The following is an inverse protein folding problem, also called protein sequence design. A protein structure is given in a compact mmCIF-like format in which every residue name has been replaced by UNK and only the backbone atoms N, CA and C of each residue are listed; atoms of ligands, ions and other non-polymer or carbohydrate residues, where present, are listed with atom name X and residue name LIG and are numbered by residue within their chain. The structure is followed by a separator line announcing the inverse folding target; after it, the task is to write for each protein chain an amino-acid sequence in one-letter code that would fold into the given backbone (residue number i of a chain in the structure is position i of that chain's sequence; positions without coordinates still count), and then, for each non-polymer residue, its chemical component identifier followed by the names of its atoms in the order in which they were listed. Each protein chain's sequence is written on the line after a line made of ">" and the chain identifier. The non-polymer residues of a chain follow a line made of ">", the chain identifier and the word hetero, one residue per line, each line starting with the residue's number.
data_IF_685469333283
#
_entry.id   IF_685469333283
#
_cell.length_a   1.000
_cell.length_b   1.000
_cell.length_c   1.000
_cell.angle_alpha   90.00
_cell.angle_beta   90.00
_cell.angle_gamma   90.00
#
_symmetry.space_group_name_H-M   'P 1'
#
loop_
_entity.id
_entity.type
_entity.pdbx_description
1 polymer ?
#
# COMPACT_ATOMS: atom_id res chain seq x y z
N UNK A 1 47.60 33.68 -10.55
CA UNK A 1 47.72 32.50 -10.93
C UNK A 1 46.51 31.64 -10.00
N UNK A 2 45.69 30.42 -9.19
CA UNK A 2 44.70 30.55 -10.43
C UNK A 2 43.87 30.35 -9.47
N UNK A 3 42.19 31.14 -9.53
CA UNK A 3 40.95 30.85 -8.70
C UNK A 3 40.65 29.92 -9.55
N UNK A 4 39.88 28.77 -8.81
CA UNK A 4 39.48 27.26 -9.26
C UNK A 4 38.04 27.82 -8.92
N UNK A 5 37.10 28.34 -9.94
CA UNK A 5 35.57 27.94 -9.57
C UNK A 5 35.21 26.71 -9.57
N UNK A 6 34.80 25.99 -8.79
CA UNK A 6 34.17 25.00 -8.93
C UNK A 6 32.29 25.32 -8.98
N UNK A 7 32.31 24.95 -10.33
CA UNK A 7 30.85 25.16 -10.53
C UNK A 7 29.69 24.55 -9.51
N UNK A 8 29.22 25.57 -9.32
CA UNK A 8 27.70 25.16 -8.57
C UNK A 8 26.52 24.97 -9.99
N UNK A 9 26.65 23.94 -10.02
CA UNK A 9 25.15 23.08 -10.65
C UNK A 9 24.54 22.04 -10.14
N UNK A 10 23.37 22.35 -9.07
CA UNK A 10 21.91 23.11 -9.43
C UNK A 10 21.25 22.08 -9.33
N UNK A 11 20.47 21.96 -7.77
CA UNK A 11 19.64 21.13 -7.41
C UNK A 11 19.52 21.17 -6.13
N UNK A 12 18.06 21.07 -5.33
CA UNK A 12 17.37 21.23 -3.92
C UNK A 12 18.11 19.95 -3.40
N UNK A 13 19.16 20.15 -2.40
CA UNK A 13 19.41 18.92 -1.67
C UNK A 13 18.14 18.40 -0.56
N UNK A 14 17.27 17.78 -1.04
CA UNK A 14 16.28 16.85 -0.11
C UNK A 14 16.78 15.76 -0.04
N UNK A 15 17.58 15.41 1.42
CA UNK A 15 17.60 14.04 1.73
C UNK A 15 16.56 13.13 1.87
N UNK A 16 16.00 12.38 0.81
CA UNK A 16 14.94 11.55 1.29
C UNK A 16 15.82 10.55 2.05
N UNK A 17 14.43 9.62 2.32
CA UNK A 17 14.82 8.62 3.63
C UNK A 17 14.88 7.12 2.68
N UNK A 18 14.64 6.81 1.43
CA UNK A 18 14.58 6.27 0.59
C UNK A 18 16.20 6.22 -0.62
N UNK A 19 17.10 5.08 -0.63
CA UNK A 19 17.94 5.62 -1.80
C UNK A 19 17.14 5.40 -3.29
N UNK A 20 17.75 6.75 -4.14
CA UNK A 20 17.53 6.94 -5.23
C UNK A 20 18.35 5.98 -6.21
N UNK A 21 17.44 5.72 -7.31
CA UNK A 21 18.47 4.94 -8.28
C UNK A 21 19.75 5.30 -8.92
N UNK A 22 21.10 4.93 -9.15
CA UNK A 22 21.73 5.31 -9.68
C UNK A 22 22.37 5.32 -10.82
N UNK A 23 22.77 6.08 -12.27
CA UNK A 23 23.08 5.18 -13.22
C UNK A 23 24.41 4.19 -13.76
N UNK A 24 25.05 4.63 -12.68
CA UNK A 24 26.06 4.27 -12.47
C UNK A 24 26.61 2.66 -12.01
N UNK A 25 25.61 2.43 -10.84
CA UNK A 25 25.34 1.32 -10.20
C UNK A 25 23.94 0.44 -10.99
N UNK A 26 23.19 1.06 -11.28
CA UNK A 26 21.58 0.42 -11.68
C UNK A 26 21.78 0.35 -13.23
N UNK A 27 22.99 0.79 -14.06
CA UNK A 27 22.72 1.18 -15.57
C UNK A 27 22.54 2.46 -15.92
N UNK A 28 22.63 2.58 -17.27
CA UNK A 28 21.48 4.18 -17.94
C UNK A 28 20.01 4.00 -18.04
N UNK A 29 19.96 2.99 -18.04
CA UNK A 29 18.24 2.43 -18.33
C UNK A 29 16.99 2.63 -16.91
N UNK A 30 17.87 2.80 -15.99
CA UNK A 30 17.32 3.04 -14.60
C UNK A 30 16.36 4.70 -14.61
N UNK A 31 16.31 5.20 -15.24
CA UNK A 31 15.79 6.52 -15.50
C UNK A 31 14.71 6.40 -16.84
N UNK A 32 14.84 5.54 -17.37
CA UNK A 32 14.17 5.23 -19.11
C UNK A 32 12.89 5.15 -18.74
N UNK A 33 12.03 5.83 -19.45
CA UNK A 33 10.18 5.35 -19.18
C UNK A 33 10.29 3.46 -19.53
N UNK A 34 9.41 3.09 -19.81
CA UNK A 34 9.26 1.75 -20.27
C UNK A 34 8.61 1.71 -22.15
N UNK A 35 9.39 1.67 -22.75
CA UNK A 35 10.13 1.55 -24.19
C UNK A 35 8.86 0.72 -24.66
N UNK A 36 8.18 -0.15 -24.11
CA UNK A 36 6.73 -1.07 -25.55
C UNK A 36 5.64 -1.11 -24.31
N UNK A 37 5.63 0.12 -23.33
CA UNK A 37 4.01 0.00 -22.59
C UNK A 37 2.87 0.30 -23.87
N UNK A 38 1.98 -0.53 -23.38
CA UNK A 38 0.96 -0.35 -24.26
C UNK A 38 -0.34 -0.09 -23.76
N UNK A 39 0.02 0.51 -22.33
CA UNK A 39 -1.57 0.95 -22.01
C UNK A 39 -1.17 2.56 -21.25
N UNK A 40 -1.71 2.87 -21.61
CA UNK A 40 -1.51 4.64 -21.35
C UNK A 40 -3.20 5.25 -20.93
N UNK A 41 -2.52 6.50 -19.88
CA UNK A 41 -3.79 6.92 -19.50
C UNK A 41 -4.78 7.95 -20.83
N UNK A 42 -5.93 8.25 -20.49
CA UNK A 42 -6.60 8.57 -21.45
C UNK A 42 -6.16 10.46 -21.21
N UNK A 43 -6.66 10.77 -22.81
CA UNK A 43 -5.82 12.24 -22.45
C UNK A 43 -6.46 13.53 -21.74
N UNK A 44 -8.02 13.29 -21.07
CA UNK A 44 -8.08 14.35 -20.24
C UNK A 44 -7.62 13.68 -18.79
N UNK A 45 -6.83 12.98 -18.63
CA UNK A 45 -6.24 12.59 -17.21
C UNK A 45 -5.32 13.40 -16.62
N UNK A 46 -6.27 14.89 -15.83
CA UNK A 46 -5.61 16.01 -15.40
C UNK A 46 -4.98 15.58 -14.00
N UNK A 47 -3.80 15.23 -13.32
CA UNK A 47 -3.04 15.41 -12.07
C UNK A 47 -2.69 16.82 -11.78
N UNK A 48 -2.56 17.02 -10.41
CA UNK A 48 -1.45 17.75 -9.59
C UNK A 48 0.20 17.54 -10.15
N UNK A 49 0.96 18.17 -10.74
CA UNK A 49 2.20 17.68 -10.97
C UNK A 49 3.46 18.76 -10.38
N UNK A 50 3.08 19.92 -9.74
CA UNK A 50 3.45 21.11 -9.54
C UNK A 50 3.96 20.86 -7.99
N UNK A 51 3.17 20.82 -6.99
CA UNK A 51 3.18 21.18 -5.25
C UNK A 51 4.05 19.69 -4.98
N UNK A 52 4.81 20.48 -4.12
CA UNK A 52 5.87 19.32 -3.71
C UNK A 52 4.76 18.36 -2.81
N UNK A 53 5.21 17.18 -2.59
CA UNK A 53 4.28 16.20 -2.22
C UNK A 53 4.90 15.85 -1.14
N UNK A 54 6.24 15.18 -1.30
CA UNK A 54 7.22 14.39 -0.14
C UNK A 54 6.86 15.26 1.42
N UNK A 55 6.83 14.43 1.78
CA UNK A 55 6.48 14.91 4.02
C UNK A 55 5.48 15.41 3.93
N UNK A 56 3.93 14.80 3.17
CA UNK A 56 2.64 15.70 3.10
C UNK A 56 1.53 14.39 3.36
N UNK A 57 1.79 13.61 4.51
CA UNK A 57 1.24 12.36 4.71
C UNK A 57 0.69 12.52 5.74
N UNK A 58 -0.45 12.00 6.57
CA UNK A 58 -0.40 12.27 7.74
C UNK A 58 0.20 10.49 8.95
N UNK A 59 1.13 10.69 9.89
CA UNK A 59 2.11 9.20 10.28
C UNK A 59 0.71 8.36 10.64
N UNK A 60 0.93 7.18 10.39
CA UNK A 60 0.41 5.97 11.35
C UNK A 60 1.01 5.00 11.61
N UNK A 61 1.03 4.20 12.49
CA UNK A 61 1.82 3.43 12.99
C UNK A 61 1.42 1.98 12.26
N UNK A 62 -0.03 1.41 12.22
CA UNK A 62 -0.76 0.25 11.57
C UNK A 62 -1.86 0.72 10.48
N UNK A 63 -1.72 0.20 9.04
CA UNK A 63 -2.22 0.17 8.33
C UNK A 63 -3.33 -1.17 8.21
N UNK A 64 -4.57 -1.15 8.60
CA UNK A 64 -5.42 -2.18 7.94
C UNK A 64 -6.53 -2.01 7.15
N UNK A 65 -6.31 -2.96 6.56
CA UNK A 65 -6.96 -3.26 5.13
C UNK A 65 -8.11 -4.62 5.31
N UNK A 66 -9.44 -4.18 5.59
CA UNK A 66 -10.45 -4.65 5.20
C UNK A 66 -10.65 -5.75 4.02
N UNK A 67 -11.14 -6.92 4.36
CA UNK A 67 -11.60 -7.70 3.28
C UNK A 67 -12.88 -7.22 2.70
N UNK A 68 -13.57 -6.87 1.81
CA UNK A 68 -14.36 -6.43 1.52
C UNK A 68 -15.34 -7.19 -0.24
N UNK A 69 -14.01 -7.33 -1.27
CA UNK A 69 -14.26 -8.41 -2.35
C UNK A 69 -14.52 -6.95 -3.24
N UNK A 70 -14.85 -6.06 -2.65
CA UNK A 70 -15.45 -4.32 -4.14
C UNK A 70 -14.23 -4.03 -4.46
N UNK A 71 -14.32 -3.50 -5.54
CA UNK A 71 -13.05 -2.80 -5.76
C UNK A 71 -13.47 -1.20 -5.96
N UNK A 72 -15.09 -0.77 -5.06
CA UNK A 72 -15.51 0.66 -5.07
C UNK A 72 -15.90 0.70 -4.00
N UNK A 73 -16.57 1.63 -3.57
CA UNK A 73 -17.01 1.75 -2.33
C UNK A 73 -17.60 3.22 -1.99
N UNK A 74 -18.40 3.38 -0.82
CA UNK A 74 -19.14 4.23 -0.65
C UNK A 74 -18.39 5.81 -0.23
N UNK A 75 -18.50 6.86 -0.67
CA UNK A 75 -17.38 8.04 -0.82
C UNK A 75 -16.33 8.14 0.28
N UNK A 76 -17.49 8.06 1.53
CA UNK A 76 -16.47 7.44 2.96
C UNK A 76 -17.15 6.55 3.66
N UNK A 77 -16.21 5.59 3.19
CA UNK A 77 -16.18 3.89 4.11
C UNK A 77 -16.41 4.52 5.55
N UNK A 78 -15.79 4.68 6.21
CA UNK A 78 -15.25 5.49 7.40
C UNK A 78 -16.65 6.40 7.53
N UNK A 79 -17.89 6.67 7.26
CA UNK A 79 -19.14 6.64 7.84
C UNK A 79 -19.85 5.96 7.55
N UNK A 80 -19.77 4.63 6.99
CA UNK A 80 -20.82 3.64 6.92
C UNK A 80 -21.38 3.24 7.97
N UNK A 81 -21.91 3.50 8.65
CA UNK A 81 -22.33 2.92 9.94
C UNK A 81 -22.65 1.24 10.31
N UNK A 82 -22.31 0.02 10.96
CA UNK A 82 -22.77 -1.00 10.76
C UNK A 82 -21.30 -1.60 9.76
N UNK A 83 -20.32 -1.38 9.68
CA UNK A 83 -19.08 -1.88 8.68
C UNK A 83 -17.89 -1.59 9.88
N UNK A 84 -17.37 -2.90 9.53
CA UNK A 84 -16.25 -3.40 10.46
C UNK A 84 -14.50 -1.79 9.96
N UNK A 85 -14.85 -1.35 8.80
CA UNK A 85 -14.15 -0.32 8.47
C UNK A 85 -14.38 1.01 9.26
N UNK A 86 -15.90 1.16 9.45
CA UNK A 86 -16.32 2.31 10.32
C UNK A 86 -16.30 2.23 11.81
N UNK A 87 -16.06 0.83 12.34
CA UNK A 87 -15.94 0.15 13.69
C UNK A 87 -14.48 0.39 14.13
N UNK A 88 -13.53 0.04 13.10
CA UNK A 88 -11.91 0.68 13.13
C UNK A 88 -11.66 1.74 13.20
N UNK A 89 -12.42 2.22 12.54
CA UNK A 89 -11.99 3.99 12.42
C UNK A 89 -12.22 4.67 13.80
N UNK A 90 -13.55 3.90 14.50
CA UNK A 90 -13.71 4.72 15.85
C UNK A 90 -13.06 4.08 17.12
N UNK A 91 -13.05 2.57 16.74
CA UNK A 91 -12.04 2.28 18.03
C UNK A 91 -10.61 3.07 18.44
N UNK A 92 -10.69 2.57 19.59
CA UNK A 92 -9.23 3.60 20.75
C UNK A 92 -8.42 2.36 20.54
N UNK A 93 -7.65 3.01 19.83
CA UNK A 93 -6.01 2.59 19.87
C UNK A 93 -5.51 3.03 20.28
N UNK A 94 -3.60 2.95 20.65
CA UNK A 94 -2.75 3.31 21.27
C UNK A 94 -2.22 4.69 20.55
N UNK A 95 -2.31 3.97 18.89
CA UNK A 95 -1.27 4.34 17.95
C UNK A 95 -2.35 4.85 16.77
N UNK A 96 -2.19 5.84 15.77
CA UNK A 96 -2.90 5.90 14.75
C UNK A 96 -3.10 5.18 13.70
N UNK A 97 -4.17 4.61 13.89
CA UNK A 97 -4.41 3.52 12.39
C UNK A 97 -5.03 4.09 11.40
N UNK A 98 -4.22 3.78 10.39
CA UNK A 98 -4.43 3.81 8.47
C UNK A 98 -5.85 2.46 8.85
N UNK A 99 -6.95 3.00 7.98
CA UNK A 99 -8.00 1.93 8.01
C UNK A 99 -8.56 2.06 6.15
N UNK A 100 -8.50 1.28 5.47
CA UNK A 100 -8.86 0.92 4.63
C UNK A 100 -9.47 -0.29 3.98
N UNK A 101 -10.95 0.28 3.04
CA UNK A 101 -11.53 -1.35 3.23
C UNK A 101 -10.89 -1.31 1.50
N UNK A 102 -11.04 -2.89 1.20
CA UNK A 102 -10.20 -3.34 -0.10
C UNK A 102 -10.77 -4.48 -0.64
N UNK A 103 -10.11 -4.87 -1.90
CA UNK A 103 -10.63 -6.32 -2.95
C UNK A 103 -10.17 -7.29 -2.25
N UNK A 104 -9.89 -7.73 -1.19
CA UNK A 104 -9.13 -8.97 -0.86
C UNK A 104 -10.43 -9.72 -0.22
N UNK A 105 -10.64 -10.78 -0.47
CA UNK A 105 -11.47 -11.91 -0.18
C UNK A 105 -11.04 -12.23 1.16
N UNK A 106 -12.33 -12.27 2.18
CA UNK A 106 -12.32 -12.77 3.36
C UNK A 106 -12.33 -14.89 3.53
N UNK A 107 -11.37 -15.05 3.87
CA UNK A 107 -11.13 -16.28 3.72
C UNK A 107 -12.39 -17.17 4.19
N UNK A 108 -13.01 -17.92 4.45
CA UNK A 108 -14.06 -19.31 4.64
C UNK A 108 -13.59 -20.49 4.64
N UNK A 109 -13.17 -20.94 6.09
CA UNK A 109 -13.22 -22.27 6.57
C UNK A 109 -14.56 -23.50 5.87
N UNK A 110 -13.87 -24.10 4.52
CA UNK A 110 -15.62 -25.12 4.40
C UNK A 110 -16.06 -25.51 4.76
N UNK A 111 -15.77 -26.16 6.03
CA UNK A 111 -16.23 -27.20 7.15
C UNK A 111 -16.81 -26.71 7.65
N UNK A 112 -16.71 -25.51 8.17
CA UNK A 112 -18.02 -25.21 8.90
C UNK A 112 -19.02 -23.67 8.94
N UNK A 113 -19.98 -23.70 7.74
CA UNK A 113 -20.68 -23.17 7.52
C UNK A 113 -22.03 -22.88 8.67
N UNK A 114 -21.72 -21.93 9.64
CA UNK A 114 -22.65 -21.39 10.22
C UNK A 114 -23.33 -20.15 10.08
N UNK A 115 -24.68 -19.84 10.53
CA UNK A 115 -25.07 -18.36 10.12
C UNK A 115 -24.23 -17.53 10.69
N UNK A 116 -23.58 -17.37 11.49
CA UNK A 116 -22.68 -16.51 12.52
C UNK A 116 -21.27 -15.93 11.49
N UNK A 117 -21.20 -16.76 10.47
CA UNK A 117 -19.27 -16.42 9.42
C UNK A 117 -20.24 -15.56 8.48
N UNK A 118 -21.44 -15.54 8.11
CA UNK A 118 -22.35 -14.35 7.14
C UNK A 118 -21.36 -13.18 7.33
N UNK A 119 -21.50 -12.64 8.70
CA UNK A 119 -20.85 -11.07 8.42
C UNK A 119 -19.50 -10.69 8.88
N UNK A 120 -18.80 -12.05 9.03
CA UNK A 120 -17.42 -12.28 9.46
C UNK A 120 -16.43 -11.71 7.96
N UNK A 121 -15.49 -11.18 8.43
CA UNK A 121 -13.99 -10.38 7.53
C UNK A 121 -12.95 -11.36 7.61
N UNK A 122 -11.60 -11.38 6.66
CA UNK A 122 -10.57 -11.10 7.27
C UNK A 122 -9.96 -9.53 7.26
N UNK A 123 -8.69 -8.95 8.16
CA UNK A 123 -8.29 -8.18 7.97
C UNK A 123 -6.94 -8.43 7.95
N UNK A 124 -6.06 -7.79 6.80
CA UNK A 124 -4.67 -7.65 6.99
C UNK A 124 -3.87 -6.50 7.28
N UNK A 125 -3.04 -6.53 8.52
CA UNK A 125 -2.21 -5.63 9.00
C UNK A 125 -1.12 -5.50 8.70
N UNK A 126 -0.88 -4.44 8.27
CA UNK A 126 0.88 -3.88 7.75
C UNK A 126 1.44 -2.59 8.52
N UNK A 127 2.78 -2.92 8.56
CA UNK A 127 3.64 -3.48 8.19
C UNK A 127 3.71 -5.19 8.45
N UNK A 128 3.26 -5.71 10.03
CA UNK A 128 3.36 -6.91 10.22
C UNK A 128 3.16 -7.92 9.63
N UNK A 129 2.24 -7.67 8.30
CA UNK A 129 2.42 -9.01 7.29
C UNK A 129 1.38 -9.89 7.82
N UNK A 130 0.53 -9.86 8.80
CA UNK A 130 -0.50 -10.43 9.32
C UNK A 130 -2.42 -10.64 8.88
N UNK A 131 -2.68 -11.29 8.71
CA UNK A 131 -4.14 -11.93 8.48
C UNK A 131 -5.00 -11.94 9.92
N UNK A 132 -5.66 -11.77 10.14
CA UNK A 132 -6.78 -11.63 11.13
C UNK A 132 -7.91 -11.96 10.75
N UNK A 133 -8.51 -13.63 10.82
CA UNK A 133 -9.87 -13.87 10.16
C UNK A 133 -10.84 -13.76 11.04
N UNK A 134 -12.37 -14.30 10.83
CA UNK A 134 -13.33 -14.07 11.70
C UNK A 134 -13.68 -12.87 12.56
N UNK A 135 -13.20 -12.01 11.89
CA UNK A 135 -13.62 -10.35 12.25
C UNK A 135 -14.63 -9.79 12.08
N UNK A 136 -15.42 -9.52 13.25
CA UNK A 136 -16.51 -9.22 13.13
C UNK A 136 -16.88 -7.87 14.02
N UNK A 137 -18.05 -7.06 13.95
CA UNK A 137 -17.91 -5.61 14.43
C UNK A 137 -17.71 -5.61 16.12
N UNK A 138 -18.58 -7.00 16.47
CA UNK A 138 -17.93 -7.11 18.49
C UNK A 138 -16.62 -7.49 18.30
N UNK A 139 -15.78 -8.05 17.38
CA UNK A 139 -14.86 -8.24 18.19
C UNK A 139 -13.32 -7.45 17.62
N UNK A 140 -13.51 -5.99 17.32
CA UNK A 140 -12.76 -4.76 16.57
C UNK A 140 -11.67 -4.57 18.07
N UNK A 141 -12.78 -4.49 19.38
CA UNK A 141 -11.74 -4.27 20.25
C UNK A 141 -11.00 -5.28 20.85
N UNK A 142 -11.05 -6.45 20.85
CA UNK A 142 -10.06 -7.65 21.13
C UNK A 142 -9.12 -7.34 19.76
N UNK A 143 -9.70 -7.33 18.68
CA UNK A 143 -8.46 -7.35 17.50
C UNK A 143 -7.75 -6.02 18.01
N UNK A 144 -7.69 -4.71 18.07
CA UNK A 144 -6.88 -3.72 18.70
C UNK A 144 -6.34 -4.17 19.70
N UNK A 145 -7.08 -4.57 20.70
CA UNK A 145 -6.03 -5.01 22.26
C UNK A 145 -4.96 -5.55 21.55
N UNK A 146 -5.47 -6.98 21.59
CA UNK A 146 -4.58 -8.08 21.13
C UNK A 146 -3.71 -8.48 19.89
N UNK A 147 -4.00 -7.52 19.01
CA UNK A 147 -3.10 -8.05 17.72
C UNK A 147 -2.08 -6.47 17.10
N UNK A 148 -2.80 -5.54 17.66
CA UNK A 148 -2.27 -4.12 17.37
C UNK A 148 -1.93 -3.19 18.04
N UNK A 149 -2.02 -3.41 19.73
CA UNK A 149 -1.61 -2.58 21.02
C UNK A 149 -0.88 -3.68 21.68
N UNK A 150 -0.97 -4.92 21.28
CA UNK A 150 0.14 -6.11 21.74
C UNK A 150 -0.18 -6.17 23.45
N UNK A 151 -1.63 -5.96 24.37
CA UNK A 151 -2.07 -6.40 25.41
C UNK A 151 -1.50 -7.08 26.06
N UNK A 152 -0.76 -7.13 26.88
CA UNK A 152 -0.70 -8.78 27.49
C UNK A 152 -2.42 -8.50 28.31
N UNK A 153 -3.32 -9.06 27.74
CA UNK A 153 -4.11 -9.43 28.88
C UNK A 153 -3.97 -10.90 28.88
N UNK A 154 -3.65 -10.87 30.34
CA UNK A 154 -3.57 -11.99 31.02
C UNK A 154 -4.69 -12.52 31.46
N UNK A 155 -5.71 -11.84 31.38
CA UNK A 155 -7.26 -12.32 31.75
C UNK A 155 -8.51 -12.91 30.74
N UNK A 156 -8.34 -14.01 31.31
CA UNK A 156 -9.47 -15.03 30.50
C UNK A 156 -9.52 -15.74 29.00
N UNK A 157 -8.81 -17.01 29.02
CA UNK A 157 -9.12 -17.68 27.67
C UNK A 157 -10.53 -17.08 27.59
N UNK A 158 -11.22 -16.43 27.21
CA UNK A 158 -12.51 -16.22 26.30
C UNK A 158 -12.07 -17.28 25.12
N UNK A 159 -12.75 -18.14 24.43
CA UNK A 159 -12.49 -18.76 23.26
C UNK A 159 -12.87 -17.57 22.09
N UNK A 160 -11.87 -17.40 21.62
CA UNK A 160 -11.82 -16.31 20.29
C UNK A 160 -12.05 -16.86 19.28
N UNK A 161 -12.75 -15.97 18.42
CA UNK A 161 -12.94 -16.94 16.97
C UNK A 161 -11.85 -16.47 16.19
N UNK A 162 -11.03 -15.37 16.81
CA UNK A 162 -10.13 -14.60 15.63
C UNK A 162 -9.12 -15.90 15.20
N UNK A 163 -8.89 -16.05 14.44
CA UNK A 163 -7.65 -16.99 13.79
C UNK A 163 -6.44 -15.86 12.68
N UNK A 164 -5.09 -16.10 13.42
CA UNK A 164 -4.22 -15.62 13.01
C UNK A 164 -3.39 -16.12 11.87
N UNK A 165 -3.10 -15.74 10.70
CA UNK A 165 -2.17 -16.10 9.55
C UNK A 165 -1.25 -15.50 8.88
N UNK A 166 0.11 -15.77 8.99
CA UNK A 166 1.03 -15.18 8.13
C UNK A 166 0.26 -14.74 6.72
N UNK A 167 0.65 -13.87 6.20
CA UNK A 167 0.62 -13.20 4.71
C UNK A 167 1.72 -14.26 3.98
N UNK A 168 1.76 -15.01 2.83
CA UNK A 168 2.69 -15.49 2.69
C UNK A 168 3.12 -14.70 1.32
N UNK A 169 2.87 -13.26 0.97
CA UNK A 169 4.05 -12.35 0.28
C UNK A 169 4.99 -11.52 0.73
N UNK A 170 5.80 -11.60 -0.50
CA UNK A 170 7.03 -10.35 0.27
C UNK A 170 6.53 -9.30 0.45
N UNK A 171 5.87 -8.86 -0.53
CA UNK A 171 5.49 -7.58 -1.18
C UNK A 171 4.30 -7.39 -1.22
N UNK A 172 3.20 -6.26 -1.05
CA UNK A 172 1.99 -5.79 -0.98
C UNK A 172 1.77 -4.19 -1.57
N UNK A 173 1.30 -4.56 -2.83
CA UNK A 173 0.94 -3.30 -3.61
C UNK A 173 -0.19 -2.91 -3.39
N UNK A 174 -0.61 -1.21 -3.15
CA UNK A 174 -1.94 -1.05 -2.63
C UNK A 174 -1.86 0.14 -3.84
N UNK A 175 -2.88 -0.22 -4.21
CA UNK A 175 -3.83 1.13 -5.36
C UNK A 175 -5.14 1.46 -4.99
N UNK A 176 -5.52 2.97 -4.85
CA UNK A 176 -6.57 3.22 -4.75
C UNK A 176 -7.30 3.51 -6.01
N UNK A 177 -8.21 2.91 -5.70
CA UNK A 177 -9.24 2.78 -6.87
C UNK A 177 -10.45 3.08 -6.77
N UNK A 178 -10.96 3.88 -5.54
CA UNK A 178 -11.96 4.68 -5.02
C UNK A 178 -12.76 5.51 -6.06
N UNK A 179 -13.09 4.76 -7.03
CA UNK A 179 -14.27 5.81 -8.07
C UNK A 179 -15.54 7.28 -7.46
N UNK A 180 -16.30 6.56 -6.52
CA UNK A 180 -16.96 7.03 -5.96
C UNK A 180 -16.08 8.64 -5.38
N UNK A 181 -15.04 8.72 -5.02
CA UNK A 181 -14.54 9.60 -4.10
C UNK A 181 -13.62 10.57 -5.04
N UNK A 182 -13.17 9.44 -6.13
CA UNK A 182 -12.34 10.60 -6.68
C UNK A 182 -12.60 9.56 -8.49
N UNK A 183 -12.84 9.76 -9.37
CA UNK A 183 -12.57 9.49 -11.12
C UNK A 183 -10.90 8.86 -11.54
N UNK A 184 -10.41 9.93 -11.05
CA UNK A 184 -9.09 9.68 -11.21
C UNK A 184 -8.79 8.53 -10.92
N UNK A 185 -8.82 8.05 -9.94
CA UNK A 185 -8.39 6.87 -9.10
C UNK A 185 -8.75 5.51 -9.40
N UNK A 186 -10.32 5.88 -9.72
CA UNK A 186 -10.75 4.46 -10.37
C UNK A 186 -10.69 4.39 -11.88
N UNK A 187 -10.27 5.25 -12.54
CA UNK A 187 -9.50 5.56 -13.94
C UNK A 187 -7.95 4.72 -13.75
N UNK A 188 -7.57 5.16 -13.12
CA UNK A 188 -5.87 4.93 -13.26
C UNK A 188 -5.83 4.03 -12.30
N UNK A 189 -6.04 2.95 -11.36
CA UNK A 189 -5.55 2.11 -10.59
C UNK A 189 -5.43 0.51 -11.12
N UNK A 190 -7.13 0.22 -12.33
CA UNK A 190 -6.86 -0.38 -13.39
C UNK A 190 -5.68 -0.99 -14.50
N UNK A 191 -5.27 0.45 -14.66
CA UNK A 191 -4.50 0.68 -15.72
C UNK A 191 -2.86 0.04 -15.14
N UNK A 192 -2.70 0.83 -14.10
CA UNK A 192 -1.29 0.80 -13.36
C UNK A 192 -1.68 -0.65 -12.74
N UNK A 193 -2.68 -1.46 -12.33
CA UNK A 193 -2.06 -2.73 -11.75
C UNK A 193 -1.90 -3.68 -13.32
N UNK A 194 -2.93 -3.57 -14.03
CA UNK A 194 -2.41 -4.12 -15.70
C UNK A 194 -0.78 -4.06 -15.98
N UNK A 195 -0.26 -2.93 -15.53
CA UNK A 195 1.05 -2.38 -16.30
C UNK A 195 2.01 -3.21 -15.22
N UNK A 196 1.55 -2.99 -13.92
CA UNK A 196 2.88 -4.09 -12.95
C UNK A 196 2.50 -5.91 -13.16
N UNK A 197 0.91 -6.22 -13.50
CA UNK A 197 1.33 -7.44 -13.61
C UNK A 197 1.97 -7.63 -14.93
N UNK A 198 2.10 -7.08 -15.79
CA UNK A 198 2.96 -7.21 -17.16
C UNK A 198 4.31 -7.33 -16.78
N UNK A 199 4.91 -6.83 -15.67
CA UNK A 199 6.55 -6.67 -16.01
C UNK A 199 6.80 -7.89 -14.63
N UNK A 200 5.83 -8.41 -13.61
CA UNK A 200 5.46 -9.30 -12.32
C UNK A 200 5.70 -10.70 -13.05
N UNK A 201 5.00 -10.79 -14.03
CA UNK A 201 4.74 -12.02 -14.60
C UNK A 201 5.48 -13.25 -15.11
N UNK A 202 6.63 -12.40 -16.10
CA UNK A 202 8.05 -13.23 -16.38
C UNK A 202 8.73 -13.05 -15.21
N UNK A 203 9.18 -12.48 -13.92
CA UNK A 203 9.57 -12.72 -13.12
C UNK A 203 8.68 -13.35 -12.38
N UNK A 204 8.09 -13.93 -12.58
CA UNK A 204 7.79 -15.04 -11.18
C UNK A 204 6.72 -14.86 -9.97
N UNK A 205 7.09 -13.81 -9.70
CA UNK A 205 6.53 -12.57 -9.06
C UNK A 205 5.25 -12.49 -8.84
N UNK A 206 4.32 -12.09 -9.99
CA UNK A 206 2.67 -11.91 -9.61
C UNK A 206 2.34 -13.11 -8.82
N UNK A 207 1.69 -12.21 -8.01
CA UNK A 207 0.56 -13.41 -6.91
C UNK A 207 -0.72 -12.75 -7.20
N UNK A 208 -1.81 -13.75 -7.85
CA UNK A 208 -3.28 -12.77 -7.80
C UNK A 208 -4.12 -13.61 -6.39
N UNK A 209 -5.50 -13.51 -6.52
CA UNK A 209 -6.16 -13.33 -5.31
C UNK A 209 -6.33 -14.62 -4.75
N UNK A 210 -5.90 -15.63 -5.57
CA UNK A 210 -6.21 -17.07 -4.84
C UNK A 210 -5.10 -17.81 -5.12
N UNK A 211 -3.22 -17.01 -5.42
CA UNK A 211 -2.57 -17.63 -5.28
C UNK A 211 -2.18 -17.59 -4.01
N UNK A 212 -1.69 -19.16 -3.17
CA UNK A 212 -1.31 -18.99 -1.80
C UNK A 212 0.31 -18.92 -1.29
N UNK A 213 0.75 -18.83 -2.90
CA UNK A 213 2.04 -19.65 -3.04
C UNK A 213 3.45 -18.75 -2.21
N UNK A 214 3.88 -19.13 -1.17
CA UNK A 214 5.13 -17.92 -0.55
C UNK A 214 5.65 -17.16 -1.04
N UNK A 215 5.83 -15.74 -1.15
CA UNK A 215 6.74 -15.23 -1.21
C UNK A 215 5.66 -14.10 -2.40
N UNK A 216 6.90 -13.47 -3.83
CA UNK A 216 5.78 -12.95 -4.92
C UNK A 216 5.49 -11.38 -4.34
N UNK A 217 4.25 -10.90 -4.95
CA UNK A 217 3.82 -9.22 -4.95
C UNK A 217 2.51 -9.50 -5.31
N UNK A 218 1.43 -9.41 -3.83
CA UNK A 218 0.22 -9.29 -4.14
C UNK A 218 -0.19 -7.26 -4.44
N UNK A 219 -1.11 -8.05 -5.11
CA UNK A 219 -1.76 -6.23 -5.84
C UNK A 219 -3.01 -5.98 -5.57
N UNK A 220 -3.33 -5.30 -4.55
CA UNK A 220 -4.94 -5.08 -3.78
C UNK A 220 -5.30 -3.22 -4.35
N UNK A 221 -6.52 -3.20 -4.57
CA UNK A 221 -7.63 -2.09 -4.53
C UNK A 221 -7.75 -2.12 -3.26
N UNK A 222 -7.57 -0.95 -2.41
CA UNK A 222 -7.91 -0.12 -1.58
C UNK A 222 -8.88 1.45 -1.61
N UNK A 223 -9.63 1.23 -0.64
CA UNK A 223 -10.68 2.75 -0.36
C UNK A 223 -9.64 3.86 -0.36
N UNK A 224 -10.11 5.04 -0.40
CA UNK A 224 -9.54 6.26 -0.52
C UNK A 224 -8.47 6.67 0.39
N UNK A 225 -6.91 6.68 0.28
CA UNK A 225 -5.82 6.78 0.91
C UNK A 225 -5.73 8.35 0.83
N UNK A 226 -6.12 9.13 0.32
CA UNK A 226 -6.23 10.62 0.21
C UNK A 226 -4.83 11.22 -0.83
N UNK A 227 -4.96 12.30 -1.07
CA UNK A 227 -3.57 12.85 -2.49
C UNK A 227 -4.69 12.56 -3.56
N UNK A 228 -5.95 12.55 -3.86
CA UNK A 228 -6.91 11.88 -5.52
C UNK A 228 -5.70 13.12 -6.36
N UNK A 229 -5.59 13.91 -5.88
CA UNK A 229 -5.26 15.25 -6.85
C UNK A 229 -3.57 14.92 -7.62
N UNK A 230 -2.85 14.06 -6.93
CA UNK A 230 -1.79 13.57 -7.51
C UNK A 230 -1.77 11.81 -7.57
N UNK A 231 -3.05 11.56 -8.11
CA UNK A 231 -3.50 10.04 -8.39
C UNK A 231 -2.20 9.81 -10.29
N UNK A 232 -1.72 8.17 -10.01
CA UNK A 232 -1.95 7.25 -9.19
C UNK A 232 -1.27 7.72 -8.14
N UNK A 233 -2.24 7.17 -6.99
CA UNK A 233 -1.04 6.80 -5.69
C UNK A 233 -0.84 5.40 -5.59
N UNK A 234 0.35 4.79 -5.15
CA UNK A 234 1.08 3.45 -5.28
C UNK A 234 1.66 3.49 -3.76
N UNK A 235 1.15 2.56 -2.86
CA UNK A 235 1.75 2.66 -1.87
C UNK A 235 2.54 1.07 -1.85
N UNK A 236 3.53 0.42 -1.70
CA UNK A 236 4.42 -0.26 -1.56
C UNK A 236 5.50 -0.81 -0.56
N UNK A 237 4.69 -1.86 0.28
CA UNK A 237 5.03 -2.45 1.45
C UNK A 237 6.16 -3.52 1.14
N UNK A 238 6.95 -3.66 1.82
CA UNK A 238 7.95 -4.77 1.70
C UNK A 238 8.53 -5.41 3.11
N UNK A 239 8.12 -6.94 3.24
CA UNK A 239 8.06 -7.42 4.12
C UNK A 239 9.52 -7.55 5.12
N UNK A 240 10.69 -7.81 4.35
CA UNK A 240 11.74 -8.32 5.16
C UNK A 240 12.06 -7.01 5.88
N UNK A 241 12.33 -5.91 5.24
CA UNK A 241 12.77 -4.22 5.33
C UNK A 241 11.57 -3.58 6.33
N UNK A 242 10.44 -4.41 6.20
CA UNK A 242 9.47 -3.39 7.22
C UNK A 242 9.07 -2.37 6.80
N UNK A 243 9.02 -2.23 5.27
CA UNK A 243 9.15 -1.05 4.50
C UNK A 243 7.83 -0.12 4.16
N UNK A 244 7.57 1.06 3.84
CA UNK A 244 6.49 1.64 3.34
C UNK A 244 7.31 2.43 2.35
N UNK A 245 7.14 2.57 0.75
CA UNK A 245 7.65 3.70 -0.21
C UNK A 245 6.04 3.89 -0.81
N UNK A 246 5.61 5.02 -0.54
CA UNK A 246 4.47 5.81 -0.94
C UNK A 246 4.57 6.70 -2.19
N UNK A 247 4.30 6.23 -3.18
CA UNK A 247 4.13 6.98 -4.55
C UNK A 247 3.58 7.71 -5.06
N UNK A 248 3.11 8.56 -6.02
CA UNK A 248 2.16 9.11 -6.63
C UNK A 248 2.71 9.86 -8.08
N UNK A 249 1.84 9.99 -8.76
CA UNK A 249 1.69 10.54 -9.99
C UNK A 249 1.87 9.38 -10.79
N UNK A 250 1.89 8.58 -10.76
CA UNK A 250 2.18 6.86 -11.68
C UNK A 250 1.44 7.11 -12.67
N UNK A 251 2.06 6.97 -13.52
CA UNK A 251 1.48 6.22 -15.04
C UNK A 251 2.43 4.66 -15.21
N UNK A 252 1.67 4.58 -16.23
CA UNK A 252 1.65 3.14 -16.63
C UNK A 252 3.00 2.49 -17.15
N UNK A 253 4.02 3.72 -17.95
CA UNK A 253 5.25 3.80 -18.38
C UNK A 253 6.39 3.73 -16.75
N UNK A 254 5.61 4.29 -15.58
CA UNK A 254 6.87 3.90 -14.98
C UNK A 254 6.62 2.32 -13.85
N UNK A 255 6.13 1.97 -14.28
CA UNK A 255 5.67 0.40 -13.79
C UNK A 255 6.67 -0.51 -13.72
N UNK A 256 7.64 -0.92 -15.09
CA UNK A 256 8.91 -1.19 -14.84
C UNK A 256 10.14 -0.74 -13.98
N UNK A 257 10.27 0.27 -13.68
CA UNK A 257 10.80 1.18 -13.04
C UNK A 257 10.75 0.51 -11.63
N UNK A 258 9.17 0.65 -11.27
CA UNK A 258 8.84 0.36 -10.07
C UNK A 258 8.84 -0.80 -9.44
N UNK A 259 7.98 -1.90 -10.86
CA UNK A 259 9.17 -3.53 -10.36
C UNK A 259 10.38 -3.31 -10.18
N UNK A 260 11.40 -3.05 -10.77
CA UNK A 260 12.95 -3.45 -11.37
C UNK A 260 14.00 -2.63 -9.94
N UNK A 261 13.52 -1.61 -9.11
CA UNK A 261 14.10 -0.92 -8.44
C UNK A 261 13.09 -0.69 -6.99
N UNK A 262 11.88 -0.10 -7.07
CA UNK A 262 11.13 0.29 -6.00
C UNK A 262 10.49 -1.23 -5.13
N UNK A 263 10.30 -2.11 -5.64
CA UNK A 263 9.48 -3.06 -5.13
C UNK A 263 10.66 -4.09 -4.86
N UNK A 264 11.55 -4.50 -5.41
CA UNK A 264 13.10 -5.55 -5.53
C UNK A 264 13.70 -4.56 -4.80
N UNK A 265 14.46 -3.84 -4.94
CA UNK A 265 15.57 -2.87 -3.81
C UNK A 265 15.21 -1.95 -3.04
N UNK A 266 13.71 -1.53 -2.94
CA UNK A 266 13.69 -0.29 -2.12
C UNK A 266 13.98 0.63 -2.45
N UNK A 267 14.56 1.22 -3.99
CA UNK A 267 15.36 2.64 -4.75
C UNK A 267 13.73 3.15 -5.13
N UNK A 268 13.99 4.53 -4.98
CA UNK A 268 13.45 5.07 -5.64
C UNK A 268 13.67 5.70 -7.31
N UNK A 269 12.87 5.91 -8.53
CA UNK A 269 13.51 6.38 -9.84
C UNK A 269 13.19 7.44 -9.59
N UNK A 270 12.43 8.61 -9.07
CA UNK A 270 11.84 9.80 -9.30
C UNK A 270 11.37 10.18 -7.79
N UNK A 271 12.37 10.16 -7.00
CA UNK A 271 11.97 11.08 -5.81
C UNK A 271 11.41 12.21 -5.67
N UNK A 272 12.01 13.44 -6.09
CA UNK A 272 11.47 15.13 -6.46
C UNK A 272 9.97 14.63 -7.08
N UNK A 273 9.64 13.84 -7.49
CA UNK A 273 7.67 14.64 -8.24
C UNK A 273 7.00 12.98 -7.76
N UNK A 274 7.72 11.64 -7.14
CA UNK A 274 6.94 11.24 -7.23
C UNK A 274 6.32 10.46 -5.73
N UNK A 275 7.68 10.52 -5.33
CA UNK A 275 8.02 10.27 -3.14
C UNK A 275 6.57 11.44 -2.69
N UNK A 276 6.43 10.32 -1.82
CA UNK A 276 4.78 11.27 -0.66
C UNK A 276 5.79 11.33 0.64
N UNK A 277 6.04 10.06 0.79
CA UNK A 277 6.84 9.30 2.02
C UNK A 277 6.41 7.84 2.24
N UNK A 278 6.71 8.05 3.52
CA UNK A 278 7.13 5.81 4.22
C UNK A 278 7.92 6.21 5.32
N UNK A 279 8.49 4.74 5.31
CA UNK A 279 9.22 4.08 6.67
C UNK A 279 9.93 3.14 6.17
N UNK A 280 10.89 3.15 6.64
CA UNK A 280 11.76 1.96 6.54
C UNK A 280 12.38 1.34 8.25
N UNK A 281 11.81 0.42 8.70
CA UNK A 281 11.70 -0.07 10.64
C UNK A 281 13.09 -0.63 10.95
N UNK A 282 13.47 -1.40 9.77
CA UNK A 282 15.14 -1.72 9.74
C UNK A 282 16.51 -0.35 10.07
N UNK A 283 16.00 0.51 9.28
CA UNK A 283 17.03 2.05 9.20
C UNK A 283 16.64 2.53 10.28
N UNK A 284 15.22 2.54 11.06
CA UNK A 284 14.79 3.58 11.87
C UNK A 284 14.03 4.52 11.51
N UNK A 285 13.98 5.05 10.24
CA UNK A 285 13.86 5.99 9.39
C UNK A 285 12.11 6.25 8.89
N UNK A 286 11.34 7.49 8.72
CA UNK A 286 10.10 7.67 8.78
C UNK A 286 10.26 9.15 8.24
N UNK A 287 9.25 9.28 7.20
CA UNK A 287 8.66 10.66 6.10
C UNK A 287 7.44 10.55 6.32
N UNK A 288 6.61 11.59 6.85
CA UNK A 288 5.03 11.54 7.15
C UNK A 288 4.79 12.68 5.87
#
# INVERSE_FOLDING_TARGET
>A
MFKSLISRIGGDNQNYIFPTVNTTEDGPECLKDCADCTVHFPDKFHIDSERKIYGKIKPFATHVLVATGKSDWVSKPEWERGTIVHALCEANSKERLMVNASNLTAHRDESTSTNEEENATTVLLLPSFQFIDNVTIPSVPELVSRFIDNENNTSSASKTSLKTRACPHNYVVLLCSHKRRDARCGISAPLIKKELERHLRPAGLYRDANDERPGGVGIYYVSHVGGHKFSANVLVYRREEGQLIWLARIRPEHCEGIVKYTILQGKVVHPETQLRGGFDRERGVTSW
#
